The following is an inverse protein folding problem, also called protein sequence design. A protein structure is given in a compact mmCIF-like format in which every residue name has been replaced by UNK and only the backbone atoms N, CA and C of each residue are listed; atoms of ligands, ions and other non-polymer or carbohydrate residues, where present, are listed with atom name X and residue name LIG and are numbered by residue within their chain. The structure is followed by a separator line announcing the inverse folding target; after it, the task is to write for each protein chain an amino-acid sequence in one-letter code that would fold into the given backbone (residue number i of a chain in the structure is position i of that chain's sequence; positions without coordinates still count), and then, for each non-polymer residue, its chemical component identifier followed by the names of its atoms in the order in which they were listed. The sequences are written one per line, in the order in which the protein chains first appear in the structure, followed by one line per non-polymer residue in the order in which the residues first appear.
data_IF_160390954680
#
_entry.id   IF_160390954680
#
_cell.length_a   1.000
_cell.length_b   1.000
_cell.length_c   1.000
_cell.angle_alpha   90.00
_cell.angle_beta   90.00
_cell.angle_gamma   90.00
#
_symmetry.space_group_name_H-M   'P 1'
#
loop_
_entity.id
_entity.type
_entity.pdbx_description
1 polymer ?
#
# COMPACT_ATOMS: atom_id res chain seq x y z
N UNK A 1 -7.28 -4.86 -26.00
CA UNK A 1 -7.56 -3.86 -25.21
C UNK A 1 -7.57 -4.24 -23.80
N UNK A 2 -7.88 -5.19 -23.48
CA UNK A 2 -7.79 -5.42 -21.42
C UNK A 2 -6.55 -5.29 -20.88
N UNK A 3 -5.51 -5.96 -21.57
CA UNK A 3 -4.08 -5.74 -21.28
C UNK A 3 -3.73 -4.47 -21.11
N UNK A 4 -3.70 -3.60 -22.32
CA UNK A 4 -3.13 -2.12 -22.52
C UNK A 4 -3.89 -1.32 -20.78
N UNK A 5 -5.10 -1.52 -21.04
CA UNK A 5 -5.98 -0.43 -19.74
C UNK A 5 -5.16 -1.18 -18.21
N UNK A 6 -5.15 -2.51 -18.09
CA UNK A 6 -4.45 -3.17 -16.92
C UNK A 6 -3.15 -2.54 -16.86
N UNK A 7 -2.36 -2.32 -17.93
CA UNK A 7 -0.85 -1.42 -17.53
C UNK A 7 -0.84 -0.35 -17.35
N UNK A 8 -2.05 0.35 -17.83
CA UNK A 8 -2.09 1.91 -17.87
C UNK A 8 -2.37 2.26 -16.25
N UNK A 9 -3.41 1.41 -15.43
CA UNK A 9 -3.58 1.27 -14.65
C UNK A 9 -2.69 1.07 -13.70
N UNK A 10 -1.74 -0.30 -13.59
CA UNK A 10 -0.80 -0.30 -13.11
C UNK A 10 0.05 1.08 -13.02
N UNK A 11 0.63 1.83 -14.49
CA UNK A 11 1.28 3.06 -14.15
C UNK A 11 0.81 4.10 -13.71
N UNK A 12 -0.09 4.27 -13.57
CA UNK A 12 -0.94 5.22 -12.54
C UNK A 12 -0.85 5.31 -11.23
N UNK A 13 -1.25 3.61 -10.76
CA UNK A 13 -1.31 3.16 -9.44
C UNK A 13 0.33 3.32 -8.77
N UNK A 14 1.63 3.37 -10.07
CA UNK A 14 2.72 3.60 -9.20
C UNK A 14 3.32 4.95 -8.77
N UNK A 15 2.52 5.96 -9.93
CA UNK A 15 2.89 7.46 -9.65
C UNK A 15 1.90 7.93 -8.67
N UNK A 16 0.64 7.53 -8.16
CA UNK A 16 -0.20 7.92 -7.09
C UNK A 16 0.50 8.20 -5.64
N UNK A 17 0.78 7.15 -5.01
CA UNK A 17 1.81 7.22 -3.81
C UNK A 17 3.03 8.14 -3.95
N UNK A 18 3.81 8.67 -5.58
CA UNK A 18 4.93 9.23 -5.59
C UNK A 18 4.39 10.78 -4.86
N UNK A 19 3.39 11.04 -5.99
CA UNK A 19 2.44 12.65 -5.87
C UNK A 19 1.50 12.90 -4.36
N UNK A 20 1.09 11.41 -3.63
CA UNK A 20 0.73 11.82 -2.24
C UNK A 20 1.40 12.06 -0.82
N UNK A 21 3.18 10.95 -1.03
CA UNK A 21 3.85 11.20 0.08
C UNK A 21 4.39 12.64 0.15
N UNK A 22 4.45 13.40 -0.61
CA UNK A 22 4.61 15.16 -0.23
C UNK A 22 3.58 15.40 1.05
N UNK A 23 2.08 15.61 0.70
CA UNK A 23 1.11 15.69 1.30
C UNK A 23 1.17 14.98 2.70
N UNK A 24 1.89 13.96 2.40
CA UNK A 24 1.65 12.35 3.48
C UNK A 24 2.78 13.22 4.67
N UNK A 25 3.86 13.21 4.24
CA UNK A 25 5.01 13.86 5.08
C UNK A 25 4.42 15.38 5.73
N UNK A 26 3.65 16.64 5.13
CA UNK A 26 3.39 17.29 5.83
C UNK A 26 2.11 17.25 7.00
N UNK A 27 1.25 15.90 6.76
CA UNK A 27 0.67 16.12 7.56
C UNK A 27 1.28 14.71 9.09
N UNK A 28 2.13 14.10 8.68
CA UNK A 28 2.73 13.28 9.54
C UNK A 28 3.64 14.52 10.80
N UNK A 29 4.47 15.33 10.26
CA UNK A 29 4.64 16.69 10.59
C UNK A 29 4.25 17.22 11.71
N UNK A 30 3.20 17.89 11.17
CA UNK A 30 2.02 18.73 11.84
C UNK A 30 1.53 17.42 12.82
N UNK A 31 0.77 16.44 13.08
CA UNK A 31 0.76 15.55 13.85
C UNK A 31 1.79 14.85 15.19
N UNK A 32 3.19 15.38 14.94
CA UNK A 32 4.25 14.76 15.39
C UNK A 32 4.44 13.57 15.56
N UNK A 33 3.89 12.40 14.41
CA UNK A 33 3.67 11.19 14.72
C UNK A 33 5.17 11.09 14.37
N UNK A 34 6.01 9.88 15.00
CA UNK A 34 7.10 9.40 14.89
C UNK A 34 7.28 8.22 14.39
N UNK A 35 6.28 7.46 13.66
CA UNK A 35 6.02 6.37 13.62
C UNK A 35 5.07 6.59 12.29
N UNK A 36 5.34 7.44 11.33
CA UNK A 36 4.18 7.26 10.13
C UNK A 36 5.22 6.88 9.02
N UNK A 37 6.23 6.21 8.75
CA UNK A 37 7.16 5.21 8.44
C UNK A 37 6.45 4.07 8.49
N UNK A 38 5.67 3.24 9.37
CA UNK A 38 4.94 2.12 9.06
C UNK A 38 4.22 2.26 8.19
N UNK A 39 2.94 3.34 8.36
CA UNK A 39 2.10 3.45 6.90
C UNK A 39 2.60 3.83 5.68
N UNK A 40 3.64 4.02 5.16
CA UNK A 40 4.50 4.03 4.37
C UNK A 40 4.69 2.40 3.79
N UNK A 41 5.30 1.97 4.80
CA UNK A 41 5.63 0.66 4.44
C UNK A 41 4.69 -0.42 4.20
N UNK A 42 3.50 -0.10 5.23
CA UNK A 42 2.16 -1.23 5.08
C UNK A 42 1.73 -0.60 3.53
N UNK A 43 1.87 0.31 3.03
CA UNK A 43 0.80 0.63 1.52
C UNK A 43 2.08 0.17 0.56
N UNK A 44 3.28 0.68 0.64
CA UNK A 44 4.38 -0.43 -0.20
C UNK A 44 4.21 -1.98 -0.17
N UNK A 45 3.99 -2.58 0.78
CA UNK A 45 3.37 -3.98 0.67
C UNK A 45 2.23 -4.12 -0.43
N UNK A 46 0.80 -3.18 0.48
CA UNK A 46 0.02 -3.35 -0.20
C UNK A 46 0.08 -3.12 -2.37
N UNK A 47 0.61 -2.13 -2.36
CA UNK A 47 1.12 -1.75 -3.87
C UNK A 47 2.11 -3.08 -4.42
N UNK A 48 2.73 -3.44 -3.84
CA UNK A 48 3.66 -4.89 -4.49
C UNK A 48 2.53 -5.80 -4.18
N UNK A 49 1.56 -5.97 -3.00
CA UNK A 49 0.77 -6.83 -3.79
C UNK A 49 -0.16 -6.92 -4.78
N UNK A 50 -0.69 -6.14 -5.14
CA UNK A 50 -1.80 -5.64 -6.38
C UNK A 50 -0.89 -5.45 -7.24
N UNK A 51 0.33 -5.17 -7.76
CA UNK A 51 1.44 -5.22 -8.77
C UNK A 51 1.31 -6.84 -9.32
N UNK A 52 1.97 -7.76 -8.04
CA UNK A 52 2.00 -9.56 -8.08
C UNK A 52 0.43 -9.56 -8.69
N UNK A 53 -0.25 -9.32 -8.27
CA UNK A 53 -1.68 -9.54 -8.72
C UNK A 53 -1.91 -9.33 -9.85
N UNK A 54 -1.72 -8.25 -10.32
CA UNK A 54 -1.99 -7.89 -11.70
C UNK A 54 -1.15 -8.24 -12.72
N UNK A 55 -0.02 -9.01 -12.63
CA UNK A 55 1.28 -9.72 -13.37
C UNK A 55 0.85 -10.62 -14.16
N UNK A 56 0.14 -11.66 -14.10
CA UNK A 56 -0.08 -12.66 -14.55
C UNK A 56 -0.99 -12.31 -15.76
N UNK A 57 -2.48 -11.36 -15.31
CA UNK A 57 -3.72 -11.26 -16.33
C UNK A 57 -2.23 -9.95 -17.44
N UNK A 58 -1.54 -9.28 -17.20
CA UNK A 58 -0.76 -8.16 -17.85
C UNK A 58 0.09 -9.03 -18.98
N UNK A 59 1.04 -9.67 -18.23
CA UNK A 59 1.68 -10.54 -19.34
C UNK A 59 1.66 -12.24 -20.15
N UNK A 60 0.49 -12.63 -19.28
CA UNK A 60 -0.04 -14.11 -19.32
C UNK A 60 -0.90 -14.24 -20.41
N UNK A 61 -2.00 -13.68 -19.31
CA UNK A 61 -3.22 -13.12 -19.88
C UNK A 61 -3.81 -13.78 -19.13
N UNK A 62 -4.03 -15.09 -17.84
CA UNK A 62 -4.47 -15.48 -17.57
C UNK A 62 -3.97 -15.73 -15.89
N UNK A 63 -4.92 -16.19 -14.95
CA UNK A 63 -4.90 -16.91 -13.72
C UNK A 63 -3.51 -17.34 -13.88
N UNK A 64 -2.45 -16.88 -12.51
CA UNK A 64 -1.10 -18.46 -12.52
C UNK A 64 -1.95 -18.01 -10.48
N UNK A 65 -2.07 -19.42 -10.36
CA UNK A 65 -2.65 -19.68 -8.91
C UNK A 65 -1.61 -19.28 -7.65
N UNK A 66 -0.25 -19.32 -8.05
CA UNK A 66 1.08 -19.06 -7.50
C UNK A 66 0.82 -17.94 -6.96
N UNK A 67 0.82 -16.94 -7.86
CA UNK A 67 1.17 -15.55 -8.36
C UNK A 67 0.31 -14.80 -7.36
N UNK A 68 -1.12 -15.50 -7.55
CA UNK A 68 -2.41 -14.90 -6.45
C UNK A 68 -2.19 -15.36 -5.44
N UNK A 69 -1.85 -16.56 -4.64
CA UNK A 69 -1.96 -16.96 -3.61
C UNK A 69 -0.31 -16.34 -2.93
N UNK A 70 0.67 -15.69 -3.77
CA UNK A 70 1.53 -15.03 -3.06
C UNK A 70 1.06 -13.34 -3.11
N UNK A 71 0.23 -12.92 -3.70
CA UNK A 71 -0.46 -11.33 -3.91
C UNK A 71 -0.89 -11.55 -2.66
N UNK A 72 -1.45 -12.25 -2.41
CA UNK A 72 -2.72 -12.39 -1.03
C UNK A 72 -1.35 -12.40 0.14
N UNK A 73 -1.10 -13.51 0.26
CA UNK A 73 0.24 -13.38 1.80
C UNK A 73 0.96 -11.83 1.48
N UNK A 74 1.20 -11.23 0.95
CA UNK A 74 1.53 -9.78 0.84
C UNK A 74 1.02 -8.48 0.93
N UNK A 75 -0.62 -8.67 0.17
CA UNK A 75 -1.43 -7.70 0.42
C UNK A 75 -2.34 -8.06 2.54
N UNK A 76 -1.85 -9.13 2.45
CA UNK A 76 -2.67 -9.51 3.90
C UNK A 76 -1.35 -8.65 5.09
N UNK A 77 -0.27 -8.75 4.66
CA UNK A 77 1.25 -8.25 5.22
C UNK A 77 0.99 -6.62 5.39
N UNK A 78 0.93 -6.24 4.62
CA UNK A 78 0.23 -4.69 4.26
C UNK A 78 -0.88 -4.41 5.17
N UNK A 79 -1.88 -5.12 5.16
CA UNK A 79 -3.11 -4.68 5.95
C UNK A 79 -2.69 -4.97 7.13
N UNK A 80 -1.73 -5.95 7.39
CA UNK A 80 -1.85 -5.91 9.15
C UNK A 80 -0.55 -4.62 9.92
N UNK A 81 0.33 -4.49 8.91
CA UNK A 81 1.39 -3.59 9.10
C UNK A 81 0.31 -2.33 9.09
N UNK A 82 -0.27 -1.74 7.95
CA UNK A 82 -1.33 -1.31 8.25
C UNK A 82 -2.36 -0.72 9.30
N UNK A 83 -2.97 -1.67 9.94
CA UNK A 83 -4.25 -1.97 10.91
C UNK A 83 -3.28 -2.13 12.35
N UNK A 84 -2.28 -2.28 12.52
CA UNK A 84 -1.15 -2.23 13.39
C UNK A 84 -0.67 -0.58 13.27
N UNK A 85 -0.22 -0.17 12.38
CA UNK A 85 0.25 1.59 12.17
C UNK A 85 -1.26 2.25 13.04
N UNK A 86 -2.19 2.65 13.01
CA UNK A 86 -3.29 3.41 12.68
C UNK A 86 -3.14 2.71 14.10
N UNK A 87 -3.25 1.71 14.75
CA UNK A 87 -3.80 1.19 16.39
C UNK A 87 -2.93 2.10 17.35
N UNK A 88 -1.54 2.02 16.87
CA UNK A 88 -0.43 2.55 17.45
C UNK A 88 -0.43 3.79 17.44
N UNK A 89 -0.90 4.93 16.10
CA UNK A 89 -0.96 5.81 16.34
C UNK A 89 -1.97 6.76 17.15
N UNK A 90 -3.55 5.72 16.66
CA UNK A 90 -4.35 5.79 17.49
C UNK A 90 -4.47 5.95 19.13
N UNK A 91 -3.32 5.37 19.72
CA UNK A 91 -3.29 5.13 21.42
C UNK A 91 -1.93 6.24 21.54
N UNK A 92 -1.20 6.79 20.83
CA UNK A 92 -0.16 7.57 21.31
C UNK A 92 -0.37 8.73 20.98
N UNK A 93 -1.70 9.68 20.26
CA UNK A 93 -2.36 10.63 20.28
C UNK A 93 -3.20 10.16 21.55
N UNK A 94 -4.19 9.82 21.52
CA UNK A 94 -4.86 9.48 23.06
C UNK A 94 -4.17 9.99 24.07
N UNK A 95 -3.02 9.39 24.30
CA UNK A 95 -2.43 9.38 25.12
C UNK A 95 -1.72 11.15 25.34
N UNK A 96 -1.97 11.74 24.86
CA UNK A 96 -1.35 13.04 24.12
C UNK A 96 -2.32 14.40 24.67
N UNK A 97 -3.55 13.80 24.71
CA UNK A 97 -4.93 14.59 24.59
C UNK A 97 -5.82 14.55 26.07
N UNK A 98 -5.24 13.25 27.02
CA UNK A 98 -5.12 13.35 28.08
C UNK A 98 -4.20 14.39 29.32
#
# INVERSE_FOLDING_TARGET
MLRLMLSLLVVVSLILPILSYKSFLQIIKLVKIRRGNLLVGGTLFLLTGYLFFLLPWIFVGEDIIEVRILSYYIILAGMLTLSYGAIKIYTDWREVVK
#
